data_IF_179499975481
#
_entry.id   IF_179499975481
#
_cell.length_a   1.000
_cell.length_b   1.000
_cell.length_c   1.000
_cell.angle_alpha   90.00
_cell.angle_beta   90.00
_cell.angle_gamma   90.00
#
_symmetry.space_group_name_H-M   'P 1'
#
loop_
_entity.id
_entity.type
_entity.pdbx_description
1 polymer ?
#
# COMPACT_ATOMS: atom_id res chain seq x y z
N UNK A 1 -1.54 -1.01 -11.79
CA UNK A 1 -2.01 -0.11 -11.10
C UNK A 1 -1.52 -0.19 -9.58
N UNK A 2 -0.61 1.42 -9.26
CA UNK A 2 -0.42 1.22 -7.73
C UNK A 2 -1.47 2.10 -7.19
N UNK A 3 -1.40 1.08 -5.75
CA UNK A 3 -1.92 2.30 -5.07
C UNK A 3 -1.39 3.24 -4.25
N UNK A 4 -1.73 4.40 -3.91
CA UNK A 4 -1.01 5.55 -3.69
C UNK A 4 -0.83 5.62 -2.24
N UNK A 5 0.11 6.45 -1.98
CA UNK A 5 0.93 6.12 -1.29
C UNK A 5 0.16 6.54 0.14
N UNK A 6 -0.63 7.97 -0.16
CA UNK A 6 -1.99 8.11 0.96
C UNK A 6 -2.81 6.97 1.11
N UNK A 7 -3.20 6.28 0.13
CA UNK A 7 -4.03 5.10 1.03
C UNK A 7 -3.70 4.08 1.78
N UNK A 8 -1.80 3.49 1.43
CA UNK A 8 -1.10 2.87 2.00
C UNK A 8 -1.32 3.46 3.94
N UNK A 9 -0.81 5.01 3.85
CA UNK A 9 -0.87 5.38 5.28
C UNK A 9 -2.32 5.17 5.77
N UNK A 10 -3.32 5.84 5.20
CA UNK A 10 -4.75 5.05 5.93
C UNK A 10 -5.01 4.00 6.53
N UNK A 11 -4.25 2.75 5.12
CA UNK A 11 -4.51 1.30 5.92
C UNK A 11 -3.67 1.48 6.73
N UNK A 12 -2.20 1.30 6.69
CA UNK A 12 -1.24 1.81 8.08
C UNK A 12 -1.93 2.26 9.76
N UNK A 13 -2.80 3.41 9.45
CA UNK A 13 -3.02 3.66 10.61
C UNK A 13 -4.77 3.33 11.13
N UNK A 14 -5.30 2.69 10.66
CA UNK A 14 -6.47 1.87 9.98
C UNK A 14 -6.31 1.07 11.27
N UNK A 15 -6.97 0.93 12.95
CA UNK A 15 -7.44 -0.31 13.59
C UNK A 15 -8.41 -0.52 13.47
N UNK A 16 -9.08 -1.94 12.48
CA UNK A 16 -10.17 -2.63 12.80
C UNK A 16 -10.56 -2.87 14.10
N UNK A 17 -10.21 -3.30 15.30
CA UNK A 17 -10.38 -3.51 16.71
C UNK A 17 -10.67 -2.40 17.25
N UNK A 18 -10.24 -1.48 17.03
CA UNK A 18 -10.23 0.06 17.63
C UNK A 18 -11.48 0.79 16.88
N UNK A 19 -12.00 0.36 15.72
CA UNK A 19 -13.20 1.18 14.92
C UNK A 19 -14.65 0.32 15.32
N UNK A 20 -14.35 -1.06 15.52
CA UNK A 20 -15.84 -2.32 14.98
C UNK A 20 -16.41 -1.84 13.44
N UNK A 21 -15.44 -1.70 12.73
CA UNK A 21 -15.77 -1.45 11.03
C UNK A 21 -15.48 -2.67 10.86
N UNK A 22 -16.42 -3.88 10.07
CA UNK A 22 -16.13 -4.79 8.93
C UNK A 22 -15.16 -4.58 8.27
N UNK A 23 -13.69 -4.43 8.27
CA UNK A 23 -12.58 -3.88 6.73
C UNK A 23 -13.17 -4.92 5.83
N UNK A 24 -13.61 -6.33 5.53
CA UNK A 24 -14.10 -7.18 4.48
C UNK A 24 -14.58 -6.10 3.58
N UNK A 25 -15.66 -5.15 4.07
CA UNK A 25 -16.56 -4.46 2.89
C UNK A 25 -16.45 -2.96 2.37
N UNK A 26 -16.60 -1.90 3.20
CA UNK A 26 -17.16 -0.97 3.71
C UNK A 26 -15.48 -0.72 3.37
N UNK A 27 -14.76 -0.58 4.60
CA UNK A 27 -13.35 0.28 4.00
C UNK A 27 -12.56 -0.48 2.72
N UNK A 28 -12.40 -1.25 2.14
CA UNK A 28 -12.04 -1.55 0.53
C UNK A 28 -12.70 -0.86 -0.06
N UNK A 29 -14.29 -0.91 -0.51
CA UNK A 29 -15.11 -0.41 -1.22
C UNK A 29 -15.38 1.05 -1.18
N UNK A 30 -15.33 1.62 0.11
CA UNK A 30 -15.03 3.94 0.04
C UNK A 30 -13.78 3.57 -0.28
N UNK A 31 -12.59 2.81 -0.07
CA UNK A 31 -11.22 4.01 -0.65
C UNK A 31 -11.23 2.86 -1.82
N UNK A 32 -11.51 2.49 -2.64
CA UNK A 32 -11.39 1.56 -3.79
C UNK A 32 -10.06 0.77 -4.52
N UNK A 33 -9.81 -0.86 -3.10
CA UNK A 33 -8.99 -1.24 -3.31
C UNK A 33 -9.64 -2.73 -2.77
N UNK A 34 -9.11 -3.70 -3.10
CA UNK A 34 -8.78 -4.98 -2.99
C UNK A 34 -8.73 -5.78 -1.18
N UNK A 35 -9.46 -6.68 -0.82
CA UNK A 35 -8.90 -7.17 0.16
C UNK A 35 -7.43 -7.44 0.11
N UNK A 36 -7.48 -8.27 -0.32
CA UNK A 36 -5.89 -8.68 -0.66
C UNK A 36 -4.66 -7.68 -0.77
N UNK A 37 -5.21 -6.46 -1.64
CA UNK A 37 -4.03 -5.34 -1.17
C UNK A 37 -3.95 -5.00 0.37
N UNK A 38 -5.39 -5.01 1.07
CA UNK A 38 -5.06 -4.68 2.23
C UNK A 38 -4.02 -5.61 3.37
N UNK A 39 -4.51 -6.79 3.22
CA UNK A 39 -3.40 -7.82 3.79
C UNK A 39 -2.41 -7.58 3.66
N UNK A 40 -2.31 -7.75 2.28
CA UNK A 40 -0.69 -7.19 1.44
C UNK A 40 0.28 -6.05 2.49
N UNK A 41 -0.54 -5.36 2.46
CA UNK A 41 0.21 -4.12 3.08
C UNK A 41 0.10 -3.87 4.40
N UNK A 42 -0.78 -4.95 5.55
CA UNK A 42 -0.84 -4.95 6.64
C UNK A 42 0.16 -6.18 7.27
N UNK A 43 0.65 -6.95 6.27
CA UNK A 43 1.50 -8.11 6.25
C UNK A 43 2.78 -7.40 6.01
N UNK A 44 3.17 -6.55 4.86
CA UNK A 44 4.35 -5.70 4.62
C UNK A 44 4.76 -4.57 6.00
N UNK A 45 3.46 -4.16 6.91
CA UNK A 45 3.90 -2.98 7.86
C UNK A 45 4.42 -4.67 9.04
N UNK A 46 3.99 -5.43 9.32
CA UNK A 46 4.10 -6.28 10.10
C UNK A 46 5.66 -7.23 10.58
N UNK A 47 5.79 -7.46 8.89
CA UNK A 47 7.60 -7.93 9.00
C UNK A 47 8.45 -6.61 8.65
N UNK A 48 8.25 -5.18 8.42
CA UNK A 48 9.34 -4.02 8.29
C UNK A 48 8.99 -2.81 9.06
N UNK A 49 7.90 -2.84 9.77
CA UNK A 49 7.33 -1.44 10.85
C UNK A 49 6.62 -0.58 9.45
N UNK A 50 6.91 0.72 9.87
CA UNK A 50 6.34 1.40 8.79
C UNK A 50 7.22 1.63 7.15
N UNK A 51 8.43 1.00 7.52
CA UNK A 51 8.77 1.33 6.02
C UNK A 51 7.78 0.11 4.82
N UNK A 52 6.98 -0.29 5.69
CA UNK A 52 5.96 -1.87 4.71
C UNK A 52 5.22 -0.64 3.98
N UNK A 53 4.92 0.57 4.98
CA UNK A 53 3.51 1.59 3.82
C UNK A 53 3.96 2.15 2.81
N UNK A 54 5.35 2.50 2.80
CA UNK A 54 5.97 2.72 1.02
C UNK A 54 6.29 1.68 0.20
N UNK A 55 5.79 2.12 -0.96
CA UNK A 55 6.13 1.01 -2.45
C UNK A 55 7.91 0.46 -1.59
N UNK A 56 8.47 -0.86 -2.27
CA UNK A 56 9.83 -1.11 -2.60
C UNK A 56 9.63 0.20 -3.55
N UNK A 57 10.98 0.63 -3.63
CA UNK A 57 11.33 1.56 -4.68
C UNK A 57 11.72 0.85 -5.92
N UNK A 58 10.58 0.53 -7.18
CA UNK A 58 10.74 0.50 -8.10
C UNK A 58 11.70 1.09 -9.06
N UNK A 59 13.08 1.65 -8.08
CA UNK A 59 13.65 1.88 -9.20
C UNK A 59 14.12 1.17 -10.25
N UNK A 60 13.82 1.15 -11.71
CA UNK A 60 14.11 0.37 -12.71
C UNK A 60 15.43 -0.43 -12.63
N UNK A 61 15.27 -1.73 -12.67
CA UNK A 61 16.32 -2.61 -12.50
C UNK A 61 16.58 -2.85 -13.81
N UNK A 62 16.35 -1.63 -14.52
CA UNK A 62 17.63 -1.46 -16.06
C UNK A 62 18.19 -0.01 -16.14
N UNK A 63 19.37 0.35 -15.76
CA UNK A 63 19.97 1.25 -16.29
C UNK A 63 19.68 1.86 -18.11
N UNK A 64 18.88 1.15 -18.64
CA UNK A 64 18.69 1.48 -19.87
C UNK A 64 17.69 2.33 -20.51
N UNK A 65 16.87 2.84 -19.74
CA UNK A 65 16.06 3.85 -20.29
C UNK A 65 16.39 5.10 -19.49
N UNK A 66 17.39 5.51 -19.70
CA UNK A 66 17.51 6.73 -19.50
C UNK A 66 18.56 7.23 -21.13
N UNK A 67 17.31 6.99 -21.66
CA UNK A 67 17.99 7.35 -23.17
C UNK A 67 18.25 8.73 -23.16
N UNK A 68 19.40 9.35 -23.33
CA UNK A 68 20.06 10.75 -23.02
C UNK A 68 18.99 11.14 -24.67
N UNK A 69 18.25 12.09 -24.19
CA UNK A 69 17.68 13.47 -25.25
C UNK A 69 18.44 14.55 -24.35
N UNK A 70 19.62 14.79 -25.27
CA UNK A 70 20.03 16.05 -25.43
C UNK A 70 21.72 15.84 -26.14
#
# INVERSE_FOLDING_TARGET
MGISSHLRKKIADFDPVASGITIKQFFCKDNGFSKQTYFNIKKRIAERGRSGILPDSTAPKNPKDATMTR
#
